data_IF_092866651657
#
_entry.id   IF_092866651657
#
_cell.length_a   1.000
_cell.length_b   1.000
_cell.length_c   1.000
_cell.angle_alpha   90.00
_cell.angle_beta   90.00
_cell.angle_gamma   90.00
#
_symmetry.space_group_name_H-M   'P 1'
#
loop_
_entity.id
_entity.type
_entity.pdbx_description
1 polymer ?
#
# COMPACT_ATOMS: atom_id res chain seq x y z
N UNK A 1 19.94 18.80 3.06
CA UNK A 1 18.28 19.20 2.73
C UNK A 1 18.22 18.60 1.38
N UNK A 2 16.88 17.75 1.54
CA UNK A 2 16.72 17.00 0.34
C UNK A 2 15.95 17.34 -1.22
N UNK A 3 16.23 18.80 -1.63
CA UNK A 3 15.92 19.37 -2.55
C UNK A 3 14.82 19.42 -3.25
N UNK A 4 13.48 19.26 -2.40
CA UNK A 4 12.49 18.93 -2.80
C UNK A 4 11.49 20.27 -2.62
N UNK A 5 12.53 21.55 -3.07
CA UNK A 5 11.55 22.79 -3.22
C UNK A 5 10.82 22.45 -4.58
N UNK A 6 9.48 23.12 -4.48
CA UNK A 6 9.00 23.14 -5.52
C UNK A 6 8.22 21.84 -6.23
N UNK A 7 8.86 20.88 -5.37
CA UNK A 7 7.69 19.82 -5.74
C UNK A 7 6.47 18.87 -4.90
N UNK A 8 6.08 20.04 -4.25
CA UNK A 8 5.40 19.68 -3.29
C UNK A 8 4.55 20.91 -2.98
N UNK A 9 2.96 21.17 -2.34
CA UNK A 9 2.37 22.65 -2.59
C UNK A 9 3.14 23.27 -0.88
N UNK A 10 2.53 24.30 -0.93
CA UNK A 10 3.54 24.98 0.37
C UNK A 10 2.63 24.68 1.86
N UNK A 11 2.00 23.93 1.97
CA UNK A 11 1.21 23.46 2.95
C UNK A 11 2.04 22.40 4.01
N UNK A 12 2.62 22.54 4.86
CA UNK A 12 3.11 21.68 5.51
C UNK A 12 1.75 21.05 6.27
N UNK A 13 1.70 19.85 6.70
CA UNK A 13 0.54 18.61 6.97
C UNK A 13 1.19 18.12 7.88
N UNK A 14 0.50 17.77 9.07
CA UNK A 14 0.86 16.38 10.33
C UNK A 14 0.51 15.24 9.67
N UNK A 15 1.07 14.54 10.26
CA UNK A 15 0.52 12.96 10.07
C UNK A 15 -0.68 12.55 10.52
N UNK A 16 -1.46 13.50 11.83
CA UNK A 16 -2.60 13.06 11.77
C UNK A 16 -3.99 14.02 10.76
N UNK A 17 -3.54 14.89 10.46
CA UNK A 17 -3.82 15.90 9.32
C UNK A 17 -4.23 15.18 7.94
N UNK A 18 -2.79 14.05 8.08
CA UNK A 18 -2.70 13.54 6.50
C UNK A 18 -3.69 11.81 7.29
N UNK A 19 -3.66 11.33 8.19
CA UNK A 19 -4.43 10.21 8.54
C UNK A 19 -6.21 10.48 8.49
N UNK A 20 -6.38 11.84 8.80
CA UNK A 20 -7.72 11.79 8.74
C UNK A 20 -8.01 12.30 7.16
N UNK A 21 -7.20 13.42 6.39
CA UNK A 21 -7.51 12.77 5.05
C UNK A 21 -7.90 11.48 4.26
N UNK A 22 -6.71 10.38 4.37
CA UNK A 22 -7.04 9.20 4.19
C UNK A 22 -7.82 8.68 4.82
N UNK A 23 -8.84 8.53 5.69
CA UNK A 23 -10.09 8.15 6.33
C UNK A 23 -10.97 8.77 5.56
N UNK A 24 -10.92 9.79 5.42
CA UNK A 24 -12.27 10.76 4.56
C UNK A 24 -12.07 10.17 2.94
N UNK A 25 -11.08 10.02 2.45
CA UNK A 25 -11.08 9.41 1.00
C UNK A 25 -11.66 7.96 1.21
N UNK A 26 -10.61 7.35 2.25
CA UNK A 26 -11.36 5.49 2.49
C UNK A 26 -12.98 5.77 2.23
N UNK A 27 -13.70 6.43 3.10
CA UNK A 27 -15.26 6.49 3.10
C UNK A 27 -16.11 7.07 2.18
N UNK A 28 -15.32 7.95 1.29
CA UNK A 28 -15.86 8.16 0.06
C UNK A 28 -15.74 6.76 -0.62
N UNK A 29 -14.96 6.22 -0.99
CA UNK A 29 -14.79 4.50 -1.34
C UNK A 29 -16.37 3.57 -1.54
N UNK A 30 -16.86 3.34 -2.52
CA UNK A 30 -18.24 2.45 -2.85
C UNK A 30 -18.23 1.34 -2.77
N UNK A 31 -16.64 0.51 -3.13
CA UNK A 31 -16.03 -0.88 -2.78
C UNK A 31 -15.65 -1.19 -1.67
N UNK A 32 -15.62 -2.68 -1.50
CA UNK A 32 -14.21 -2.59 -0.52
C UNK A 32 -12.83 -3.43 -1.75
N UNK A 33 -13.10 -3.56 -2.64
CA UNK A 33 -12.03 -3.74 -4.08
C UNK A 33 -11.65 -2.29 -4.51
N UNK A 34 -11.94 -0.98 -3.78
CA UNK A 34 -11.65 0.47 -3.97
C UNK A 34 -11.03 0.88 -2.87
N UNK A 35 -11.98 0.63 -1.76
CA UNK A 35 -11.10 0.87 -0.34
C UNK A 35 -9.86 -0.24 -0.52
N UNK A 36 -9.57 -1.33 -0.45
CA UNK A 36 -8.19 -2.11 -0.65
C UNK A 36 -6.90 -0.97 -1.59
N UNK A 37 -7.77 -1.08 -2.68
CA UNK A 37 -6.72 -0.29 -3.75
C UNK A 37 -5.77 1.16 -3.35
N UNK A 38 -7.05 2.02 -2.49
CA UNK A 38 -7.03 2.95 -1.67
C UNK A 38 -5.33 2.93 -0.57
N UNK A 39 -6.10 1.81 0.29
CA UNK A 39 -5.01 1.30 1.73
C UNK A 39 -3.50 1.02 0.92
N UNK A 40 -3.58 0.24 -0.16
CA UNK A 40 -2.52 -0.70 -0.75
C UNK A 40 -1.70 0.41 -1.54
N UNK A 41 -2.20 1.80 -1.79
CA UNK A 41 -1.79 3.06 -2.59
C UNK A 41 -1.32 3.97 -1.72
N UNK A 42 -1.53 3.57 -0.43
CA UNK A 42 -0.69 4.71 0.75
C UNK A 42 0.36 3.78 1.43
N UNK A 43 0.20 2.39 1.19
CA UNK A 43 1.00 1.58 1.24
C UNK A 43 2.67 1.34 0.89
N UNK A 44 2.02 1.41 -0.82
CA UNK A 44 3.46 1.64 -1.00
C UNK A 44 3.99 2.89 -1.38
N UNK A 45 3.28 4.57 -1.44
CA UNK A 45 4.11 5.72 -1.27
C UNK A 45 4.17 5.64 -0.23
N UNK A 46 3.48 5.99 1.18
CA UNK A 46 4.04 5.44 2.51
C UNK A 46 3.44 5.32 3.32
N UNK A 47 4.95 3.90 4.15
CA UNK A 47 4.10 2.97 5.01
C UNK A 47 4.45 4.01 6.38
N UNK A 48 4.78 4.60 6.70
CA UNK A 48 4.55 5.08 8.03
C UNK A 48 3.22 6.08 7.84
N UNK A 49 2.80 6.53 7.16
CA UNK A 49 1.31 7.06 7.29
C UNK A 49 0.08 5.61 7.11
N UNK A 50 0.40 4.57 6.39
CA UNK A 50 -0.41 3.60 6.34
C UNK A 50 -0.57 2.96 7.62
N UNK A 51 0.81 2.31 8.34
CA UNK A 51 0.54 2.06 9.50
C UNK A 51 -0.33 2.88 10.72
N UNK A 52 0.04 4.21 10.53
CA UNK A 52 -0.72 5.34 11.63
C UNK A 52 -2.20 5.05 11.76
N UNK A 53 -2.44 5.52 9.74
CA UNK A 53 -4.31 5.38 9.96
C UNK A 53 -4.83 3.59 10.11
N UNK A 54 -4.48 3.08 10.03
CA UNK A 54 -4.64 1.36 10.15
C UNK A 54 -4.46 1.23 11.67
N UNK A 55 -3.40 1.65 12.85
CA UNK A 55 -3.86 1.29 13.90
C UNK A 55 -4.90 2.29 14.68
N UNK A 56 -5.39 3.26 13.95
CA UNK A 56 -6.39 3.86 14.58
C UNK A 56 -7.86 3.15 14.26
N UNK A 57 -7.88 2.37 12.73
CA UNK A 57 -9.17 1.92 12.39
C UNK A 57 -9.20 0.12 12.13
N UNK A 58 -8.04 -0.36 12.65
CA UNK A 58 -8.05 -1.70 12.70
C UNK A 58 -8.75 -2.98 12.57
N UNK A 59 -9.79 -2.91 13.29
CA UNK A 59 -11.19 -3.47 13.02
C UNK A 59 -11.87 -3.46 11.63
N UNK A 60 -12.19 -2.00 10.95
CA UNK A 60 -13.01 -1.21 10.17
C UNK A 60 -11.83 -2.04 8.72
N UNK A 61 -10.61 -1.97 9.05
CA UNK A 61 -9.90 -2.37 7.53
C UNK A 61 -8.78 -3.56 7.73
N UNK A 62 -8.91 -4.38 8.64
CA UNK A 62 -8.67 -5.86 8.73
C UNK A 62 -9.33 -6.74 7.33
N UNK A 63 -10.77 -6.73 7.51
CA UNK A 63 -11.72 -7.71 6.07
C UNK A 63 -11.38 -6.96 4.69
N UNK A 64 -10.59 -4.90 4.94
CA UNK A 64 -10.24 -5.08 3.38
C UNK A 64 -9.22 -5.22 2.90
N UNK A 65 -8.01 -5.24 3.88
CA UNK A 65 -7.05 -5.64 3.71
C UNK A 65 -6.31 -7.29 3.39
N UNK A 66 -7.18 -7.88 4.25
CA UNK A 66 -6.80 -9.46 4.54
C UNK A 66 -8.48 -9.75 3.54
N UNK A 67 -9.14 -10.48 4.40
CA UNK A 67 -10.17 -11.93 3.77
C UNK A 67 -11.37 -10.69 4.29
N UNK A 68 -12.56 -10.89 3.41
CA UNK A 68 -12.43 -11.76 2.08
C UNK A 68 -11.89 -10.66 1.21
N UNK A 69 -11.42 -9.55 1.52
CA UNK A 69 -11.39 -8.49 -0.05
C UNK A 69 -10.20 -8.60 -0.67
N UNK A 70 -8.91 -9.30 0.00
CA UNK A 70 -7.68 -9.71 -0.65
C UNK A 70 -8.15 -10.89 -1.67
N UNK A 71 -9.24 -12.04 -1.50
CA UNK A 71 -9.58 -12.71 -2.07
C UNK A 71 -9.61 -12.78 -4.02
N UNK A 72 -10.47 -11.58 -4.34
CA UNK A 72 -10.63 -11.08 -5.26
C UNK A 72 -9.60 -9.91 -5.72
N UNK A 73 -8.43 -9.63 -5.15
CA UNK A 73 -7.07 -8.99 -5.75
C UNK A 73 -6.31 -10.23 -6.36
N UNK A 74 -6.38 -11.30 -5.68
CA UNK A 74 -5.22 -12.54 -5.46
C UNK A 74 -5.90 -13.03 -6.76
N UNK A 75 -7.31 -13.46 -7.27
CA UNK A 75 -7.56 -13.70 -8.70
C UNK A 75 -7.43 -13.16 -9.35
N UNK A 76 -7.45 -12.21 -9.41
CA UNK A 76 -7.04 -11.07 -10.62
C UNK A 76 -5.88 -10.52 -10.07
N UNK A 77 -4.94 -11.10 -9.54
CA UNK A 77 -3.52 -10.19 -9.54
C UNK A 77 -2.98 -9.52 -10.70
N UNK A 78 -2.84 -10.47 -11.87
CA UNK A 78 -1.75 -9.61 -13.12
C UNK A 78 -2.72 -8.65 -13.57
N UNK A 79 -3.95 -8.38 -13.45
CA UNK A 79 -5.07 -7.50 -14.01
C UNK A 79 -5.16 -6.21 -13.04
N UNK A 80 -4.28 -6.44 -12.04
CA UNK A 80 -4.41 -5.73 -10.92
C UNK A 80 -3.27 -5.18 -10.49
N UNK A 81 -2.09 -6.03 -10.87
CA UNK A 81 -0.89 -5.57 -10.63
C UNK A 81 -0.36 -3.84 -10.63
N UNK A 82 0.04 -3.21 -9.82
CA UNK A 82 0.74 -1.74 -10.28
C UNK A 82 2.32 -2.05 -9.53
N UNK A 83 2.23 -2.43 -8.48
CA UNK A 83 3.94 -2.16 -7.70
C UNK A 83 4.07 -3.69 -7.07
N UNK A 84 5.46 -3.87 -7.17
CA UNK A 84 5.60 -4.98 -6.13
C UNK A 84 5.53 -5.36 -4.65
N UNK A 85 5.12 -3.89 -3.94
CA UNK A 85 5.05 -3.92 -2.31
C UNK A 85 6.20 -4.16 -1.63
N UNK A 86 8.00 -4.25 -2.35
CA UNK A 86 8.56 -4.59 -1.71
C UNK A 86 8.76 -6.00 -1.42
N UNK A 87 8.08 -7.20 -2.29
CA UNK A 87 7.98 -8.39 -2.14
C UNK A 87 9.42 -9.03 -3.37
N UNK A 88 9.75 -10.17 -2.89
CA UNK A 88 10.88 -10.38 -3.58
C UNK A 88 9.64 -11.54 -4.43
N UNK A 89 9.77 -12.11 -5.80
CA UNK A 89 9.30 -12.59 -6.33
C UNK A 89 9.96 -14.40 -6.76
N UNK A 90 9.76 -14.98 -6.58
CA UNK A 90 11.09 -16.03 -6.56
C UNK A 90 10.71 -17.64 -7.66
N UNK A 91 11.18 -17.73 -8.53
CA UNK A 91 10.41 -19.20 -9.54
C UNK A 91 11.60 -20.07 -9.45
N UNK A 92 10.58 -21.28 -9.32
CA UNK A 92 11.44 -22.72 -9.14
C UNK A 92 12.15 -22.88 -10.49
N UNK A 93 11.65 -22.49 -11.93
CA UNK A 93 12.71 -22.52 -13.13
C UNK A 93 14.13 -21.80 -13.20
N UNK A 94 14.21 -20.90 -12.02
CA UNK A 94 15.54 -20.16 -11.93
C UNK A 94 15.91 -20.05 -10.41
N UNK A 95 16.28 -21.57 -10.04
CA UNK A 95 16.49 -21.66 -8.53
C UNK A 95 18.08 -20.82 -8.35
N UNK A 96 19.10 -20.84 -8.91
CA UNK A 96 20.57 -20.10 -9.05
C UNK A 96 20.30 -18.84 -8.77
N UNK A 97 19.52 -17.90 -8.84
CA UNK A 97 18.72 -16.63 -8.85
C UNK A 97 18.48 -16.44 -7.61
N UNK A 98 17.75 -17.35 -6.81
CA UNK A 98 17.25 -17.14 -5.57
C UNK A 98 17.92 -15.90 -4.66
N UNK A 99 19.65 -16.43 -4.75
CA UNK A 99 20.72 -15.39 -3.40
C UNK A 99 20.51 -14.07 -3.99
N UNK A 100 20.45 -13.16 -5.57
CA UNK A 100 20.68 -12.46 -5.86
C UNK A 100 19.48 -11.83 -6.05
N UNK A 101 18.27 -12.37 -6.20
CA UNK A 101 16.64 -11.77 -5.86
C UNK A 101 16.48 -11.53 -4.62
N UNK A 102 17.01 -12.30 -3.36
CA UNK A 102 16.67 -11.50 -1.73
C UNK A 102 17.49 -10.47 -1.75
N UNK A 103 18.51 -10.24 -2.63
CA UNK A 103 19.74 -9.26 -2.05
C UNK A 103 19.21 -8.23 -2.51
N UNK A 104 18.11 -8.37 -4.22
CA UNK A 104 17.63 -6.82 -4.73
C UNK A 104 16.38 -6.67 -4.23
N UNK A 105 15.79 -7.36 -3.59
CA UNK A 105 14.31 -6.77 -3.20
C UNK A 105 14.36 -6.85 -1.17
N UNK A 106 15.85 -6.27 -0.95
CA UNK A 106 16.10 -5.86 0.70
C UNK A 106 16.36 -4.43 0.89
#
# INVERSE_FOLDING_TARGET
>A
QLGIVGMLPPKVQTIDEQADQVYQQYQSQSSALEKRSLLMSIFNENRTLFFKVFSQHVAEFMPIVYDPTIATTVENYSELFIQPQNAAFLSIENPDTIEESLKNAA
#
